data_IF_460688862295
#
_entry.id   IF_460688862295
#
_cell.length_a   1.000
_cell.length_b   1.000
_cell.length_c   1.000
_cell.angle_alpha   90.00
_cell.angle_beta   90.00
_cell.angle_gamma   90.00
#
_symmetry.space_group_name_H-M   'P 1'
#
loop_
_entity.id
_entity.type
_entity.pdbx_description
1 polymer ?
#
# COMPACT_ATOMS: atom_id res chain seq x y z
N UNK A 1 48.33 -45.42 -49.52
CA UNK A 1 46.64 -44.94 -49.31
C UNK A 1 46.73 -45.16 -47.37
N UNK A 2 46.31 -44.35 -46.79
CA UNK A 2 46.26 -44.76 -45.61
C UNK A 2 45.30 -45.21 -44.65
N UNK A 3 44.73 -45.88 -43.81
CA UNK A 3 44.23 -46.83 -43.39
C UNK A 3 43.17 -45.70 -42.31
N UNK A 4 42.05 -46.39 -42.47
CA UNK A 4 40.42 -45.53 -41.92
C UNK A 4 40.96 -45.47 -40.37
N UNK A 5 40.70 -44.56 -39.62
CA UNK A 5 40.17 -44.40 -38.35
C UNK A 5 38.90 -44.98 -38.05
N UNK A 6 39.27 -46.17 -37.55
CA UNK A 6 38.03 -46.92 -37.06
C UNK A 6 37.12 -46.62 -35.32
N UNK A 7 37.67 -45.88 -34.87
CA UNK A 7 37.37 -45.97 -33.14
C UNK A 7 37.95 -44.56 -33.06
N UNK A 8 36.40 -43.98 -32.88
CA UNK A 8 36.46 -42.77 -32.19
C UNK A 8 35.40 -43.03 -30.39
N UNK A 9 37.03 -43.37 -30.00
CA UNK A 9 36.48 -43.76 -28.19
C UNK A 9 35.89 -42.28 -27.77
N UNK A 10 34.57 -42.48 -27.36
CA UNK A 10 33.83 -41.43 -26.61
C UNK A 10 34.06 -41.27 -25.27
N UNK A 11 35.07 -40.60 -24.67
CA UNK A 11 35.37 -40.21 -23.57
C UNK A 11 34.21 -40.22 -22.38
N UNK A 12 33.60 -40.95 -21.95
CA UNK A 12 32.74 -40.93 -21.04
C UNK A 12 33.51 -40.47 -19.90
N UNK A 13 33.00 -39.34 -19.37
CA UNK A 13 33.26 -38.75 -18.27
C UNK A 13 33.07 -39.21 -17.11
N UNK A 14 33.47 -39.46 -15.69
CA UNK A 14 33.12 -40.03 -14.68
C UNK A 14 32.47 -38.89 -13.40
N UNK A 15 31.63 -39.93 -12.98
CA UNK A 15 30.98 -38.59 -11.62
C UNK A 15 32.21 -37.48 -10.95
N UNK A 16 33.22 -38.31 -10.98
CA UNK A 16 34.49 -37.13 -10.42
C UNK A 16 34.69 -36.15 -11.31
N UNK A 17 34.71 -36.35 -12.16
CA UNK A 17 35.28 -35.23 -13.16
C UNK A 17 34.12 -34.24 -13.72
N UNK A 18 32.79 -35.13 -13.46
CA UNK A 18 32.01 -34.07 -13.64
C UNK A 18 31.49 -33.27 -12.67
N UNK A 19 31.66 -33.71 -11.20
CA UNK A 19 31.13 -32.92 -10.22
C UNK A 19 32.43 -31.64 -10.17
N UNK A 20 34.02 -32.30 -10.54
CA UNK A 20 35.08 -31.51 -10.21
C UNK A 20 34.59 -30.03 -11.28
N UNK A 21 34.57 -30.30 -12.55
CA UNK A 21 34.02 -29.54 -14.01
C UNK A 21 32.79 -28.42 -13.50
N UNK A 22 31.77 -28.78 -12.73
CA UNK A 22 30.36 -28.30 -12.31
C UNK A 22 30.91 -27.50 -11.05
N UNK A 23 32.36 -27.86 -10.34
CA UNK A 23 32.53 -27.26 -9.38
C UNK A 23 33.74 -25.80 -9.51
N UNK A 24 34.30 -25.88 -11.02
CA UNK A 24 34.62 -24.95 -11.34
C UNK A 24 34.23 -23.85 -11.90
N UNK A 25 33.26 -24.73 -13.04
CA UNK A 25 32.11 -23.42 -13.45
C UNK A 25 31.24 -22.64 -12.72
N UNK A 26 31.04 -23.07 -11.41
CA UNK A 26 30.64 -22.53 -9.95
C UNK A 26 31.15 -21.14 -9.59
N UNK A 27 32.30 -22.13 -9.39
CA UNK A 27 33.77 -20.54 -8.92
C UNK A 27 33.71 -19.79 -9.82
N UNK A 28 34.22 -20.04 -11.07
CA UNK A 28 34.35 -19.17 -12.25
C UNK A 28 32.96 -18.16 -12.14
N UNK A 29 31.89 -18.60 -12.47
CA UNK A 29 30.56 -17.90 -12.48
C UNK A 29 30.13 -16.80 -11.01
N UNK A 30 30.74 -17.12 -9.92
CA UNK A 30 30.98 -16.57 -8.52
C UNK A 30 31.86 -15.57 -8.88
N UNK A 31 33.55 -15.95 -9.22
CA UNK A 31 34.12 -14.79 -9.41
C UNK A 31 34.27 -13.89 -10.44
N UNK A 32 33.16 -14.20 -11.72
CA UNK A 32 33.17 -13.09 -12.38
C UNK A 32 31.89 -11.84 -12.17
N UNK A 33 31.24 -12.41 -10.98
CA UNK A 33 30.10 -11.73 -10.32
C UNK A 33 30.47 -11.43 -8.62
N UNK A 34 31.59 -11.60 -8.09
CA UNK A 34 31.95 -11.07 -7.47
C UNK A 34 31.18 -10.00 -5.93
N UNK A 35 31.57 -8.76 -7.16
CA UNK A 35 30.91 -7.47 -6.62
C UNK A 35 29.59 -7.89 -6.45
N UNK A 36 28.64 -8.03 -7.13
CA UNK A 36 27.35 -8.67 -7.16
C UNK A 36 26.83 -9.37 -5.97
N UNK A 37 27.85 -10.59 -5.66
CA UNK A 37 27.64 -11.47 -4.61
C UNK A 37 27.83 -11.06 -3.62
N UNK A 38 29.06 -9.90 -3.20
CA UNK A 38 29.06 -9.34 -2.24
C UNK A 38 28.18 -8.49 -1.77
N UNK A 39 27.43 -7.83 -2.59
CA UNK A 39 26.40 -6.89 -2.27
C UNK A 39 25.18 -8.00 -1.56
N UNK A 40 25.16 -9.12 -2.45
CA UNK A 40 23.84 -9.77 -2.12
C UNK A 40 24.50 -9.99 -0.49
N UNK A 41 25.31 -10.75 -0.25
CA UNK A 41 25.93 -10.76 1.31
C UNK A 41 25.53 -9.87 1.94
N UNK A 42 26.17 -9.21 2.04
CA UNK A 42 25.77 -7.59 2.48
C UNK A 42 24.69 -7.39 3.02
N UNK A 43 23.45 -7.53 2.03
CA UNK A 43 21.90 -7.05 2.20
C UNK A 43 21.87 -8.30 3.13
N UNK A 44 21.79 -9.63 2.77
CA UNK A 44 21.94 -10.74 3.49
C UNK A 44 21.61 -10.38 4.65
N UNK A 45 23.00 -10.07 5.20
CA UNK A 45 23.54 -9.61 7.04
C UNK A 45 22.76 -8.47 6.97
N UNK A 46 22.57 -7.34 6.36
CA UNK A 46 21.79 -6.35 7.07
C UNK A 46 20.23 -6.44 7.16
N UNK A 47 19.11 -7.35 6.26
CA UNK A 47 18.18 -8.25 6.58
C UNK A 47 18.70 -9.23 8.00
N UNK A 48 19.33 -10.05 7.96
CA UNK A 48 19.47 -11.13 9.41
C UNK A 48 19.85 -9.71 10.43
N UNK A 49 20.61 -8.96 10.52
CA UNK A 49 20.73 -8.01 11.45
C UNK A 49 19.52 -7.14 11.90
N UNK A 50 18.91 -7.21 11.01
CA UNK A 50 17.82 -6.36 11.47
C UNK A 50 16.59 -7.47 11.78
N UNK A 51 16.43 -8.77 11.92
CA UNK A 51 15.67 -9.35 12.18
C UNK A 51 14.88 -9.97 11.17
N UNK A 52 14.80 -9.38 9.90
CA UNK A 52 14.08 -9.37 9.07
C UNK A 52 13.83 -11.00 8.49
N UNK A 53 14.98 -11.79 8.29
CA UNK A 53 15.42 -13.25 8.05
C UNK A 53 14.05 -13.85 9.24
N UNK A 54 14.65 -13.56 10.72
CA UNK A 54 14.05 -14.41 11.79
C UNK A 54 12.72 -14.58 11.24
N UNK A 55 12.01 -13.28 11.15
CA UNK A 55 10.65 -12.98 10.93
C UNK A 55 9.85 -13.38 9.94
N UNK A 56 10.34 -13.37 8.60
CA UNK A 56 10.15 -14.46 7.58
C UNK A 56 10.04 -15.85 7.76
N UNK A 57 10.97 -16.30 8.43
CA UNK A 57 11.13 -17.51 9.20
C UNK A 57 9.84 -18.24 10.14
N UNK A 58 9.58 -17.24 10.63
CA UNK A 58 8.43 -17.31 11.55
C UNK A 58 7.14 -17.46 11.26
N UNK A 59 6.86 -16.13 9.67
CA UNK A 59 5.71 -16.10 9.23
C UNK A 59 5.17 -17.30 8.02
N UNK A 60 6.26 -17.44 7.56
CA UNK A 60 6.20 -18.80 7.08
C UNK A 60 6.02 -20.25 7.40
N UNK A 61 6.53 -20.49 8.82
CA UNK A 61 6.27 -21.79 9.57
C UNK A 61 5.10 -21.42 10.44
N UNK A 62 4.46 -20.12 10.29
CA UNK A 62 3.25 -19.74 11.04
C UNK A 62 2.31 -18.97 10.42
N UNK A 63 2.57 -19.78 8.68
CA UNK A 63 1.69 -19.15 7.81
C UNK A 63 0.24 -19.15 8.14
N UNK A 64 -0.06 -20.32 8.53
CA UNK A 64 -1.35 -21.52 8.85
C UNK A 64 -2.01 -20.16 9.83
N UNK A 65 -1.63 -20.26 10.91
CA UNK A 65 -2.30 -19.60 12.43
C UNK A 65 -1.93 -18.08 11.98
N UNK A 66 -1.61 -17.36 10.84
CA UNK A 66 -0.96 -15.96 11.23
C UNK A 66 -2.40 -15.83 9.85
N UNK A 67 -2.77 -16.38 9.07
CA UNK A 67 -3.53 -16.22 8.13
C UNK A 67 -4.62 -16.87 8.89
N UNK A 68 -5.04 -17.49 9.55
CA UNK A 68 -6.17 -17.91 10.17
C UNK A 68 -6.84 -16.55 10.80
N UNK A 69 -5.66 -16.15 12.03
CA UNK A 69 -6.06 -15.11 12.71
C UNK A 69 -6.52 -13.59 11.98
N UNK A 70 -5.52 -13.45 10.55
CA UNK A 70 -5.96 -12.30 9.80
C UNK A 70 -7.39 -12.45 9.04
N UNK A 71 -8.20 -13.69 8.99
CA UNK A 71 -9.33 -14.04 8.17
C UNK A 71 -10.24 -13.71 9.17
N UNK A 72 -9.70 -14.25 10.51
CA UNK A 72 -10.75 -14.17 11.53
C UNK A 72 -11.27 -13.01 12.04
N UNK A 73 -10.10 -12.01 12.23
CA UNK A 73 -9.96 -10.89 12.58
C UNK A 73 -10.97 -9.74 11.83
N UNK A 74 -10.36 -10.23 9.93
CA UNK A 74 -10.92 -9.47 9.18
C UNK A 74 -12.41 -10.00 9.06
N UNK A 75 -13.08 -10.99 8.92
CA UNK A 75 -14.51 -11.33 9.00
C UNK A 75 -15.36 -10.74 9.95
N UNK A 76 -14.58 -9.96 11.24
CA UNK A 76 -15.55 -9.50 12.01
C UNK A 76 -16.41 -8.01 11.46
N UNK A 77 -17.79 -8.11 11.62
CA UNK A 77 -18.61 -7.28 11.48
C UNK A 77 -18.19 -6.08 11.67
N UNK A 78 -17.36 -5.59 12.97
CA UNK A 78 -16.95 -4.27 12.64
C UNK A 78 -16.18 -3.74 11.81
N UNK A 79 -15.55 -4.75 10.87
CA UNK A 79 -14.59 -4.87 9.19
C UNK A 79 -15.36 -5.03 8.23
N UNK A 80 -16.43 -5.39 8.07
CA UNK A 80 -17.00 -5.88 6.70
C UNK A 80 -17.78 -4.91 6.19
N UNK A 81 -18.04 -3.60 6.55
CA UNK A 81 -18.52 -2.50 6.07
C UNK A 81 -17.38 -1.50 5.37
N UNK A 82 -15.86 -1.75 5.67
CA UNK A 82 -15.12 -0.80 5.27
C UNK A 82 -14.38 -1.97 4.33
N UNK A 83 -14.45 -3.24 3.98
CA UNK A 83 -13.79 -4.20 3.14
C UNK A 83 -14.45 -4.21 2.28
N UNK A 84 -15.93 -4.02 2.61
CA UNK A 84 -16.58 -4.31 1.57
C UNK A 84 -17.01 -2.69 0.37
N UNK A 85 -16.92 -2.24 1.05
CA UNK A 85 -16.96 -0.58 0.99
C UNK A 85 -15.04 0.03 -0.03
N UNK A 86 -13.88 -0.62 0.33
CA UNK A 86 -12.65 -0.46 0.43
C UNK A 86 -12.38 -0.04 -0.82
N UNK A 87 -12.68 -0.51 -2.13
CA UNK A 87 -12.59 -0.33 -3.56
C UNK A 87 -13.12 0.85 -3.83
N UNK A 88 -14.58 1.27 -3.52
CA UNK A 88 -15.05 1.97 -3.92
C UNK A 88 -14.66 3.18 -3.58
N UNK A 89 -14.20 3.58 -1.83
CA UNK A 89 -13.64 4.24 -0.94
C UNK A 89 -12.10 4.94 -2.07
N UNK A 90 -11.41 4.01 -2.24
CA UNK A 90 -10.49 4.33 -3.48
C UNK A 90 -10.64 4.87 -4.33
N UNK A 91 -11.20 4.79 -5.46
CA UNK A 91 -11.96 5.09 -6.35
C UNK A 91 -12.60 6.55 -6.12
N UNK A 92 -13.46 6.47 -5.23
CA UNK A 92 -13.44 7.84 -4.91
C UNK A 92 -13.19 8.85 -4.61
N UNK A 93 -11.36 8.46 -3.44
CA UNK A 93 -10.61 9.18 -3.18
C UNK A 93 -9.83 9.75 -4.35
N UNK A 94 -9.42 8.83 -5.06
CA UNK A 94 -9.31 9.34 -6.74
C UNK A 94 -9.56 9.92 -7.47
N UNK A 95 -11.30 9.99 -7.37
CA UNK A 95 -11.93 10.85 -8.16
C UNK A 95 -12.25 12.49 -7.54
N UNK A 96 -11.79 12.86 -6.23
CA UNK A 96 -11.63 14.08 -5.53
C UNK A 96 -10.88 14.75 -5.90
N UNK A 97 -11.01 15.77 -5.69
CA UNK A 97 -9.76 17.28 -5.92
C UNK A 97 -9.11 17.43 -4.36
N UNK A 98 -8.04 16.91 -4.14
CA UNK A 98 -7.64 16.88 -2.93
C UNK A 98 -7.71 18.18 -2.36
N UNK A 99 -7.30 19.45 -2.84
CA UNK A 99 -7.40 20.56 -2.20
C UNK A 99 -8.91 21.05 -1.80
N UNK A 100 -9.30 20.85 -3.11
CA UNK A 100 -10.77 21.47 -2.58
C UNK A 100 -11.13 20.21 -1.01
N UNK A 101 -11.27 19.11 -1.12
CA UNK A 101 -11.22 17.81 0.20
C UNK A 101 -10.80 18.69 1.12
N UNK A 102 -9.71 19.24 1.37
CA UNK A 102 -9.26 19.39 2.70
C UNK A 102 -9.71 20.76 2.77
N UNK A 103 -10.12 22.17 1.67
CA UNK A 103 -10.74 23.04 2.14
C UNK A 103 -11.96 23.33 2.94
N UNK A 104 -12.78 22.10 2.20
CA UNK A 104 -13.72 21.52 2.77
C UNK A 104 -13.71 21.32 4.42
N UNK A 105 -12.96 20.24 4.20
CA UNK A 105 -12.77 19.53 5.55
C UNK A 105 -12.37 20.45 6.28
N UNK A 106 -11.40 21.75 6.13
CA UNK A 106 -11.07 22.23 7.09
C UNK A 106 -12.41 23.21 7.77
N UNK A 107 -13.23 23.78 6.51
CA UNK A 107 -14.68 24.22 7.15
C UNK A 107 -15.45 23.99 7.52
N UNK A 108 -16.13 22.37 7.56
CA UNK A 108 -16.28 21.60 8.01
C UNK A 108 -16.51 21.72 9.93
N UNK A 109 -14.60 21.41 9.56
CA UNK A 109 -14.41 21.03 11.55
C UNK A 109 -14.43 22.46 11.88
N UNK A 110 -14.31 24.12 11.24
CA UNK A 110 -14.75 25.40 12.12
C UNK A 110 -15.52 25.15 12.32
N UNK A 111 -16.78 24.66 11.18
CA UNK A 111 -18.13 24.88 11.57
C UNK A 111 -18.67 23.97 12.67
N UNK A 112 -18.12 23.18 12.86
CA UNK A 112 -18.62 21.95 13.85
C UNK A 112 -17.98 22.21 15.25
N UNK A 113 -17.10 23.08 15.78
CA UNK A 113 -16.05 24.10 16.95
C UNK A 113 -17.57 24.56 16.88
N UNK A 114 -17.69 25.88 15.99
CA UNK A 114 -18.74 27.03 16.60
C UNK A 114 -19.80 26.77 16.61
N UNK A 115 -20.58 25.44 16.14
CA UNK A 115 -22.06 24.97 16.28
C UNK A 115 -21.58 24.16 17.76
N UNK A 116 -20.93 23.49 17.99
CA UNK A 116 -20.60 23.02 19.35
C UNK A 116 -20.64 24.01 20.71
N UNK A 117 -20.47 25.37 20.73
CA UNK A 117 -20.28 26.47 21.33
C UNK A 117 -21.54 27.21 21.48
N UNK A 118 -22.54 27.09 20.40
CA UNK A 118 -23.97 27.27 20.04
C UNK A 118 -24.89 26.83 21.64
N UNK A 119 -25.94 27.71 22.11
CA UNK A 119 -26.49 26.91 23.01
C UNK A 119 -27.37 25.68 22.71
N UNK A 120 -27.66 24.92 22.84
CA UNK A 120 -28.66 23.53 22.27
C UNK A 120 -29.65 24.18 22.03
N UNK A 121 -30.72 24.99 22.73
CA UNK A 121 -31.83 25.23 22.57
C UNK A 121 -31.56 26.28 22.09
N UNK A 122 -30.68 27.11 21.39
CA UNK A 122 -30.96 28.34 20.40
C UNK A 122 -31.30 27.83 19.01
N UNK A 123 -32.53 28.35 18.89
CA UNK A 123 -33.49 28.89 17.29
C UNK A 123 -32.92 29.85 16.34
N UNK A 124 -32.61 29.24 15.46
CA UNK A 124 -33.09 30.37 14.53
C UNK A 124 -34.41 31.19 14.19
N UNK A 125 -34.61 32.37 15.02
CA UNK A 125 -35.73 33.19 14.40
C UNK A 125 -35.59 33.38 13.21
N UNK A 126 -36.67 33.97 12.85
CA UNK A 126 -36.80 34.80 11.05
C UNK A 126 -36.25 35.99 11.24
N UNK A 127 -36.03 36.69 12.32
CA UNK A 127 -35.46 38.20 12.29
C UNK A 127 -34.23 37.72 12.40
N UNK A 128 -33.61 36.65 12.72
CA UNK A 128 -31.99 36.16 12.78
C UNK A 128 -31.52 35.79 11.68
N UNK A 129 -32.84 35.22 11.14
CA UNK A 129 -32.56 34.84 9.87
C UNK A 129 -31.94 35.97 8.41
N UNK A 130 -33.23 37.26 8.53
CA UNK A 130 -32.80 38.45 8.15
C UNK A 130 -31.31 39.44 8.37
N UNK A 131 -31.30 39.10 9.77
CA UNK A 131 -29.72 39.28 9.92
C UNK A 131 -28.86 38.75 9.42
N UNK A 132 -28.59 37.11 9.23
CA UNK A 132 -27.79 36.91 8.73
C UNK A 132 -27.43 36.87 6.51
N UNK A 133 -29.10 36.86 6.18
CA UNK A 133 -28.79 37.74 4.83
C UNK A 133 -28.30 39.00 4.55
N UNK A 134 -28.37 40.08 5.50
CA UNK A 134 -27.44 41.33 5.59
C UNK A 134 -26.32 41.16 6.05
N UNK A 135 -25.48 40.14 6.75
CA UNK A 135 -24.60 40.05 6.79
C UNK A 135 -23.52 39.64 5.57
N UNK A 136 -22.56 40.34 5.19
CA UNK A 136 -21.70 40.25 4.24
C UNK A 136 -21.40 38.84 3.96
N UNK A 137 -20.77 38.29 5.19
CA UNK A 137 -20.01 36.88 5.22
C UNK A 137 -20.78 35.95 5.25
N UNK A 138 -21.61 35.79 6.04
CA UNK A 138 -23.01 34.98 6.09
C UNK A 138 -23.65 34.96 4.88
N UNK A 139 -23.99 35.67 3.74
CA UNK A 139 -24.58 35.91 2.78
C UNK A 139 -23.74 35.22 1.14
N UNK A 140 -22.29 35.26 1.75
CA UNK A 140 -21.11 35.00 0.83
C UNK A 140 -21.40 33.20 0.99
N UNK A 141 -21.51 33.09 2.38
CA UNK A 141 -21.28 31.49 3.11
C UNK A 141 -22.81 31.03 2.56
N UNK A 142 -23.69 30.99 2.14
CA UNK A 142 -25.04 31.02 2.19
C UNK A 142 -25.42 30.73 0.81
N UNK A 143 -24.90 31.44 0.17
CA UNK A 143 -24.95 31.96 -1.43
C UNK A 143 -23.89 30.57 -1.81
N UNK A 144 -22.69 30.51 -1.52
CA UNK A 144 -21.68 29.11 -2.22
C UNK A 144 -22.21 27.89 -1.58
N UNK A 145 -22.76 27.92 -0.45
CA UNK A 145 -24.03 26.60 -0.08
C UNK A 145 -24.78 26.31 -0.89
N UNK A 146 -25.86 27.09 -1.51
CA UNK A 146 -26.46 27.00 -2.41
C UNK A 146 -26.04 26.68 -3.97
N UNK A 147 -25.06 27.43 -4.39
CA UNK A 147 -24.46 27.15 -5.31
C UNK A 147 -24.01 25.18 -5.45
N UNK A 148 -23.32 24.95 -4.41
CA UNK A 148 -23.02 23.40 -4.18
C UNK A 148 -24.15 22.87 -4.48
N UNK A 149 -25.17 22.64 -3.74
CA UNK A 149 -26.52 22.20 -3.96
C UNK A 149 -27.26 22.56 -5.30
N UNK A 150 -27.00 23.30 -6.15
CA UNK A 150 -27.21 23.29 -7.09
C UNK A 150 -26.53 22.77 -8.39
N UNK A 151 -25.31 22.27 -7.79
CA UNK A 151 -24.24 21.79 -8.38
C UNK A 151 -24.70 20.07 -8.74
N UNK A 152 -25.21 19.59 -7.58
CA UNK A 152 -25.56 18.16 -6.99
C UNK A 152 -26.61 17.75 -7.59
N UNK A 153 -27.40 18.57 -7.59
CA UNK A 153 -29.00 18.16 -8.69
C UNK A 153 -28.89 18.20 -10.33
N UNK A 154 -27.26 18.23 -11.08
CA UNK A 154 -27.47 18.59 -12.11
C UNK A 154 -26.78 16.89 -12.15
#
# INVERSE_FOLDING_TARGET
>A
MAERISKIKRIQKSEAEIKAERLTEVTDAIAENKDSILKAIELVRALDEAKILDAAKGAVKQRGVIAEKLTNELNKDQYSGVIHNMGQMVLMLGALDPEALRVLLNKVNKGLHVANQASPNARTSIAGFMRVLKDDEMNQSLTYFLNMLKGMSR
#
